data_IF_556806571302
#
_entry.id   IF_556806571302
#
_cell.length_a   1.000
_cell.length_b   1.000
_cell.length_c   1.000
_cell.angle_alpha   90.00
_cell.angle_beta   90.00
_cell.angle_gamma   90.00
#
_symmetry.space_group_name_H-M   'P 1'
#
loop_
_entity.id
_entity.type
_entity.pdbx_description
1 polymer ?
#
# COMPACT_ATOMS: atom_id res chain seq x y z
N UNK A 1 -8.23 45.49 7.18
CA UNK A 1 -9.11 44.24 7.61
C UNK A 1 -8.38 43.14 6.73
N UNK A 2 -8.09 42.92 5.48
CA UNK A 2 -7.93 42.04 4.79
C UNK A 2 -6.29 41.76 4.76
N UNK A 3 -5.25 42.78 5.14
CA UNK A 3 -3.94 42.00 4.88
C UNK A 3 -3.35 41.73 5.80
N UNK A 4 -3.92 41.86 7.26
CA UNK A 4 -4.00 40.72 8.45
C UNK A 4 -4.22 39.18 8.56
N UNK A 5 -4.96 39.43 7.54
CA UNK A 5 -5.97 38.02 6.98
C UNK A 5 -5.03 37.19 6.34
N UNK A 6 -4.63 37.97 5.25
CA UNK A 6 -4.34 37.38 4.51
C UNK A 6 -2.67 36.76 4.23
N UNK A 7 -1.92 38.05 5.33
CA UNK A 7 -0.67 36.95 5.79
C UNK A 7 -0.93 36.26 6.95
N UNK A 8 -1.47 36.24 7.52
CA UNK A 8 -2.09 35.03 8.51
C UNK A 8 -2.65 33.85 7.75
N UNK A 9 -3.20 33.81 6.76
CA UNK A 9 -3.56 32.27 5.99
C UNK A 9 -2.00 32.15 5.56
N UNK A 10 -1.67 32.84 4.96
CA UNK A 10 -0.40 32.34 3.93
C UNK A 10 1.00 32.17 4.93
N UNK A 11 1.05 32.23 6.38
CA UNK A 11 1.98 31.50 7.19
C UNK A 11 1.16 30.67 7.65
N UNK A 12 0.08 30.26 7.76
CA UNK A 12 -0.54 28.57 7.89
C UNK A 12 -0.38 27.82 6.68
N UNK A 13 -0.47 28.52 5.96
CA UNK A 13 -0.34 27.79 4.90
C UNK A 13 0.90 26.86 4.37
N UNK A 14 1.76 28.02 4.45
CA UNK A 14 3.38 27.68 4.17
C UNK A 14 4.06 26.73 5.56
N UNK A 15 3.29 26.46 6.70
CA UNK A 15 3.58 25.64 7.44
C UNK A 15 2.62 24.28 7.35
N UNK A 16 1.46 24.09 6.89
CA UNK A 16 0.93 23.09 6.54
C UNK A 16 1.66 22.49 5.48
N UNK A 17 2.44 23.32 4.72
CA UNK A 17 2.93 22.82 3.21
C UNK A 17 4.04 22.06 3.85
N UNK A 18 5.03 22.20 4.82
CA UNK A 18 5.66 22.10 5.33
C UNK A 18 5.52 20.46 6.07
N UNK A 19 4.84 20.57 6.73
CA UNK A 19 4.43 19.53 6.73
C UNK A 19 3.80 18.28 6.43
N UNK A 20 2.70 18.51 5.30
CA UNK A 20 2.19 17.52 4.35
C UNK A 20 3.28 16.75 3.69
N UNK A 21 4.56 17.46 3.37
CA UNK A 21 5.94 16.65 2.23
C UNK A 21 6.75 15.61 3.47
N UNK A 22 6.28 15.80 4.41
CA UNK A 22 7.25 14.79 5.70
C UNK A 22 5.97 13.28 6.37
N UNK A 23 4.55 13.67 5.52
CA UNK A 23 3.54 12.94 6.89
C UNK A 23 2.93 12.10 5.92
N UNK A 24 2.76 12.51 4.94
CA UNK A 24 1.64 11.49 4.22
C UNK A 24 2.29 10.29 3.47
N UNK A 25 3.93 10.04 3.08
CA UNK A 25 4.27 8.88 2.15
C UNK A 25 4.99 8.21 3.75
N UNK A 26 4.78 8.71 4.99
CA UNK A 26 6.01 7.93 5.72
C UNK A 26 5.43 7.18 7.29
N UNK A 27 3.41 7.69 7.03
CA UNK A 27 2.95 6.61 7.77
C UNK A 27 2.68 5.45 8.03
N UNK A 28 3.32 4.85 6.63
CA UNK A 28 3.48 2.93 6.02
C UNK A 28 4.96 2.85 6.18
N UNK A 29 5.79 2.58 7.15
CA UNK A 29 7.14 2.18 6.75
C UNK A 29 6.86 0.42 6.45
N UNK A 30 7.58 0.31 4.95
CA UNK A 30 7.05 -0.99 4.64
C UNK A 30 8.40 -1.96 5.07
N UNK A 31 8.26 -3.07 5.49
CA UNK A 31 9.26 -3.99 6.13
C UNK A 31 10.10 -4.78 5.01
N UNK A 32 11.44 -4.70 5.22
CA UNK A 32 11.99 -5.14 4.40
C UNK A 32 12.23 -6.49 3.87
N UNK A 33 11.81 -6.70 2.61
CA UNK A 33 11.44 -8.35 2.37
C UNK A 33 12.69 -9.32 2.77
N UNK A 34 12.53 -10.12 3.54
CA UNK A 34 13.05 -10.69 3.50
C UNK A 34 13.44 -12.21 2.81
N UNK A 35 13.76 -12.04 1.98
CA UNK A 35 13.83 -13.28 0.21
C UNK A 35 14.90 -14.08 0.48
N UNK A 36 14.57 -15.54 0.57
CA UNK A 36 15.82 -16.70 0.44
C UNK A 36 15.35 -17.39 -0.86
N UNK A 37 16.34 -17.73 -1.34
CA UNK A 37 16.07 -18.67 -2.76
C UNK A 37 16.63 -19.81 -2.46
N UNK A 38 15.82 -21.00 -3.20
CA UNK A 38 15.82 -22.26 -2.41
C UNK A 38 15.45 -23.38 -4.29
N UNK A 39 16.76 -23.27 -4.64
CA UNK A 39 16.82 -23.80 -6.47
C UNK A 39 16.32 -22.78 -7.19
N UNK A 40 14.86 -22.84 -7.79
CA UNK A 40 14.07 -22.09 -8.58
C UNK A 40 13.14 -21.63 -7.86
N UNK A 41 12.80 -21.47 -6.84
CA UNK A 41 12.04 -20.96 -5.85
C UNK A 41 12.66 -19.74 -5.11
N UNK A 42 11.62 -18.81 -5.09
CA UNK A 42 11.73 -17.68 -4.16
C UNK A 42 10.86 -17.83 -2.81
N UNK A 43 11.32 -17.40 -1.59
CA UNK A 43 10.57 -17.90 -0.71
C UNK A 43 10.79 -16.57 0.32
N UNK A 44 9.28 -15.53 0.38
CA UNK A 44 9.33 -14.27 1.27
C UNK A 44 9.16 -14.48 2.86
N UNK A 45 9.85 -14.67 3.15
CA UNK A 45 9.50 -15.21 4.63
C UNK A 45 8.69 -14.32 5.61
N UNK A 46 8.72 -13.21 4.80
CA UNK A 46 7.92 -11.92 5.85
C UNK A 46 6.68 -11.66 5.33
N UNK A 47 6.22 -12.72 4.62
CA UNK A 47 4.84 -11.69 3.58
C UNK A 47 3.99 -11.71 4.17
N UNK A 48 3.52 -12.42 5.54
CA UNK A 48 2.73 -11.95 6.34
C UNK A 48 2.14 -10.56 6.94
N UNK A 49 3.25 -10.05 7.17
CA UNK A 49 3.59 -8.61 7.83
C UNK A 49 2.87 -7.63 6.84
N UNK A 50 2.86 -7.69 5.12
CA UNK A 50 2.77 -6.57 4.16
C UNK A 50 0.78 -6.46 4.05
N UNK A 51 0.35 -7.94 3.87
CA UNK A 51 -1.17 -7.86 4.09
C UNK A 51 -1.80 -7.05 4.88
N UNK A 52 -1.25 -6.96 6.58
CA UNK A 52 -1.46 -6.76 7.65
C UNK A 52 -1.53 -4.99 7.47
N UNK A 53 -0.21 -5.11 7.32
CA UNK A 53 0.45 -2.76 7.58
C UNK A 53 -0.87 -2.52 6.42
N UNK A 54 -1.39 -3.67 5.02
CA UNK A 54 -2.07 -2.91 4.36
C UNK A 54 -3.66 -2.98 4.32
N UNK A 55 -4.00 -3.66 5.06
CA UNK A 55 -5.25 -3.81 5.93
C UNK A 55 -5.66 -4.81 4.82
N UNK A 56 -5.32 -5.55 4.06
CA UNK A 56 -6.27 -6.21 2.72
C UNK A 56 -5.65 -7.91 3.17
N UNK A 57 -6.68 -8.58 2.41
CA UNK A 57 -6.68 -9.93 2.46
C UNK A 57 -5.32 -10.58 1.49
N UNK A 58 -4.38 -11.49 2.55
CA UNK A 58 -3.41 -12.23 1.67
C UNK A 58 -3.31 -12.50 0.58
N UNK A 59 -4.50 -13.63 0.21
CA UNK A 59 -4.85 -13.71 -1.04
C UNK A 59 -4.59 -13.00 -2.04
N UNK A 60 -5.09 -11.35 -1.98
CA UNK A 60 -5.49 -10.64 -2.90
C UNK A 60 -3.93 -9.74 -3.22
N UNK A 61 -3.44 -9.95 -2.41
CA UNK A 61 -1.88 -9.23 -2.09
C UNK A 61 -0.98 -9.98 -3.30
N UNK A 62 -1.29 -11.53 -2.69
CA UNK A 62 -0.26 -12.20 -3.27
C UNK A 62 -0.90 -13.30 -5.34
N UNK A 63 -2.43 -12.48 -5.24
CA UNK A 63 -2.60 -12.62 -6.76
C UNK A 63 -2.25 -11.25 -7.28
N UNK A 64 -1.94 -10.33 -6.90
CA UNK A 64 -1.53 -9.63 -7.52
C UNK A 64 0.14 -8.77 -7.68
N UNK A 65 0.84 -9.91 -6.64
CA UNK A 65 2.61 -10.15 -6.78
C UNK A 65 2.57 -11.21 -7.70
N UNK A 66 1.79 -11.83 -8.20
CA UNK A 66 1.99 -13.12 -9.34
C UNK A 66 1.51 -12.86 -9.89
N UNK A 67 0.70 -11.81 -10.62
CA UNK A 67 0.44 -10.93 -12.05
C UNK A 67 1.54 -10.63 -12.55
N UNK A 68 1.91 -9.22 -11.43
CA UNK A 68 2.86 -8.51 -11.72
C UNK A 68 4.49 -9.19 -12.07
N UNK A 69 4.74 -10.09 -11.33
CA UNK A 69 5.73 -11.06 -11.06
C UNK A 69 5.33 -12.27 -12.60
N UNK A 70 4.60 -12.26 -13.37
CA UNK A 70 3.77 -13.40 -14.33
C UNK A 70 4.56 -15.19 -13.95
N UNK A 71 4.45 -15.25 -12.28
CA UNK A 71 4.75 -16.66 -11.97
C UNK A 71 3.54 -17.19 -11.20
N UNK A 72 3.99 -18.18 -10.93
CA UNK A 72 2.95 -19.14 -9.81
C UNK A 72 3.93 -19.01 -8.22
N UNK A 73 2.28 -18.28 -7.34
CA UNK A 73 2.95 -18.04 -6.39
C UNK A 73 1.85 -18.85 -4.87
N UNK A 74 2.26 -19.11 -3.88
CA UNK A 74 1.43 -20.11 -2.74
C UNK A 74 1.55 -19.40 -1.31
N UNK A 75 0.44 -19.73 -0.85
CA UNK A 75 1.05 -18.96 0.60
C UNK A 75 1.19 -20.24 1.47
N UNK A 76 2.21 -20.28 2.29
CA UNK A 76 2.78 -21.51 3.21
C UNK A 76 2.81 -20.92 4.64
N UNK A 77 1.65 -20.66 5.63
CA UNK A 77 1.83 -20.12 6.71
C UNK A 77 1.80 -18.63 6.45
N UNK A 78 3.02 -17.86 7.26
CA UNK A 78 3.37 -16.76 6.82
C UNK A 78 4.82 -16.59 6.07
N UNK A 79 4.47 -17.42 5.07
CA UNK A 79 5.64 -17.16 3.76
C UNK A 79 4.86 -17.52 2.58
N UNK A 80 5.32 -16.54 1.94
CA UNK A 80 4.89 -16.67 0.34
C UNK A 80 5.96 -17.70 -0.88
N UNK A 81 5.44 -18.38 -1.18
CA UNK A 81 6.62 -18.97 -1.98
C UNK A 81 6.17 -18.31 -3.61
N UNK A 82 7.10 -18.32 -4.38
CA UNK A 82 7.35 -17.93 -5.84
C UNK A 82 8.34 -18.98 -6.59
N UNK A 83 7.62 -18.79 -7.70
CA UNK A 83 8.12 -19.69 -8.27
C UNK A 83 9.01 -18.84 -9.37
N UNK A 84 10.35 -19.02 -9.59
CA UNK A 84 11.40 -18.13 -10.21
C UNK A 84 12.45 -18.10 -9.46
N UNK A 85 13.64 -17.11 -10.16
CA UNK A 85 13.89 -16.42 -9.09
C UNK A 85 13.53 -14.60 -9.20
N UNK A 86 13.65 -13.88 -7.79
CA UNK A 86 12.97 -12.63 -8.25
C UNK A 86 13.98 -11.63 -7.12
N UNK A 87 14.21 -10.60 -7.59
CA UNK A 87 15.24 -9.75 -6.40
C UNK A 87 14.91 -9.08 -5.30
N UNK A 88 15.25 -9.24 -4.16
CA UNK A 88 14.63 -8.53 -3.40
C UNK A 88 13.94 -6.58 -3.32
N UNK A 89 14.48 -6.25 -4.42
CA UNK A 89 14.30 -4.97 -5.30
C UNK A 89 13.12 -4.64 -6.12
N UNK A 90 12.94 -6.28 -6.78
CA UNK A 90 11.54 -6.20 -7.53
C UNK A 90 10.61 -6.58 -6.49
N UNK A 91 10.51 -6.86 -5.46
CA UNK A 91 9.32 -6.75 -4.28
C UNK A 91 9.02 -5.67 -3.81
N UNK A 92 10.48 -4.86 -3.14
CA UNK A 92 10.01 -3.59 -2.77
C UNK A 92 9.20 -2.48 -3.80
N UNK A 93 9.85 -2.66 -5.21
CA UNK A 93 9.11 -1.57 -5.98
C UNK A 93 7.76 -2.60 -5.75
N UNK A 94 7.11 -3.43 -6.32
CA UNK A 94 5.74 -4.31 -6.02
C UNK A 94 4.39 -3.67 -4.86
N UNK A 95 5.53 -3.74 -3.86
CA UNK A 95 5.14 -3.53 -2.61
C UNK A 95 4.47 -2.12 -2.77
N UNK A 96 5.21 -0.73 -2.90
CA UNK A 96 5.17 0.25 -3.57
C UNK A 96 4.07 0.58 -4.39
N UNK A 97 4.28 0.17 -5.49
CA UNK A 97 3.82 0.17 -6.40
C UNK A 97 1.83 -0.28 -5.64
N UNK A 98 1.87 -1.23 -5.15
CA UNK A 98 0.34 -1.72 -4.63
C UNK A 98 0.03 -0.56 -4.14
N UNK A 99 0.57 -0.52 -3.07
CA UNK A 99 0.64 0.83 -1.88
C UNK A 99 0.07 2.45 -2.66
N UNK A 100 0.21 2.45 -3.35
CA UNK A 100 0.17 3.47 -3.89
C UNK A 100 -1.18 3.32 -4.75
N UNK A 101 -1.60 2.39 -5.38
CA UNK A 101 -2.35 1.47 -6.20
C UNK A 101 -3.68 1.52 -5.68
N UNK A 102 -3.62 0.71 -4.72
CA UNK A 102 -4.69 0.09 -3.91
C UNK A 102 -4.89 0.60 -2.37
N UNK A 103 -3.85 1.31 -2.00
CA UNK A 103 -3.98 1.34 -0.30
C UNK A 103 -4.01 3.23 -0.27
N UNK A 104 -3.10 3.84 -0.89
CA UNK A 104 -3.27 4.98 -0.89
C UNK A 104 -4.73 6.05 -1.10
N UNK A 105 -5.32 6.60 -0.56
CA UNK A 105 -6.39 7.23 -0.78
C UNK A 105 -6.35 8.27 -1.98
N UNK A 106 -7.29 8.28 -3.29
CA UNK A 106 -6.68 8.99 -4.52
C UNK A 106 -7.31 10.44 -3.54
N UNK A 107 -7.99 10.90 -2.68
CA UNK A 107 -8.63 12.19 -2.37
C UNK A 107 -7.53 13.20 -1.71
N UNK A 108 -7.33 12.79 -0.43
CA UNK A 108 -5.99 12.99 0.53
C UNK A 108 -4.86 12.39 0.53
N UNK A 109 -4.70 10.98 -0.01
CA UNK A 109 -3.76 10.48 -0.02
C UNK A 109 -3.00 9.97 0.93
N UNK A 110 -4.06 9.57 2.19
CA UNK A 110 -3.92 8.83 3.43
C UNK A 110 -3.58 7.26 3.15
N UNK A 111 -2.85 6.27 3.95
CA UNK A 111 -2.92 5.44 3.68
C UNK A 111 -3.50 4.44 4.40
N UNK A 112 -4.15 5.29 5.26
CA UNK A 112 -5.61 4.50 6.31
C UNK A 112 -6.97 4.25 5.60
N UNK A 113 -7.08 3.05 4.52
CA UNK A 113 -8.07 2.56 3.80
C UNK A 113 -8.24 0.99 4.16
N UNK A 114 -9.35 0.93 3.82
CA UNK A 114 -10.03 -0.72 4.13
C UNK A 114 -10.97 -0.98 3.18
N UNK A 115 -11.39 -2.46 2.63
CA UNK A 115 -11.67 -2.62 1.98
C UNK A 115 -13.42 -3.19 2.59
N UNK A 116 -14.62 -2.23 2.17
CA UNK A 116 -15.82 -2.72 2.14
C UNK A 116 -16.40 -3.50 0.90
N UNK A 117 -17.00 -4.71 1.44
CA UNK A 117 -17.66 -5.15 0.14
C UNK A 117 -19.44 -5.54 0.24
N UNK A 118 -19.58 -4.29 -0.62
CA UNK A 118 -21.23 -4.42 -0.79
C UNK A 118 -22.14 -5.27 -1.43
N UNK A 119 -22.82 -6.22 -1.27
CA UNK A 119 -23.46 -6.44 -3.03
C UNK A 119 -22.56 -7.04 -4.21
N UNK A 120 -21.42 -8.52 -4.15
CA UNK A 120 -20.82 -8.25 -4.67
C UNK A 120 -19.50 -7.17 -5.41
N UNK A 121 -20.01 -5.62 -4.94
CA UNK A 121 -18.69 -4.62 -5.09
C UNK A 121 -18.12 -4.35 -3.71
N UNK A 122 -16.96 -4.03 -4.53
CA UNK A 122 -15.78 -3.85 -3.68
C UNK A 122 -15.33 -2.16 -3.74
N UNK A 123 -15.00 -1.33 -2.34
CA UNK A 123 -15.09 -0.13 -2.02
C UNK A 123 -13.92 -0.14 -1.29
N UNK A 124 -13.03 0.88 -1.59
CA UNK A 124 -12.38 1.49 -0.29
C UNK A 124 -12.49 2.49 0.12
N UNK A 125 -12.13 2.34 0.97
CA UNK A 125 -13.20 3.20 2.01
C UNK A 125 -11.83 3.76 2.86
N UNK A 126 -11.56 5.52 2.68
CA UNK A 126 -10.57 5.92 3.37
C UNK A 126 -11.44 6.33 5.03
N UNK A 127 -10.48 6.08 5.81
CA UNK A 127 -10.40 6.52 7.60
C UNK A 127 -10.61 7.95 7.75
N UNK A 128 -9.89 8.35 7.44
CA UNK A 128 -9.03 9.67 7.26
C UNK A 128 -9.90 10.77 6.70
N UNK A 129 -10.41 10.91 5.57
CA UNK A 129 -11.48 12.14 4.52
C UNK A 129 -12.96 11.59 4.63
N UNK A 130 -13.19 10.08 4.65
CA UNK A 130 -14.41 9.25 4.72
C UNK A 130 -14.89 9.29 2.88
N UNK A 131 -13.97 9.20 1.98
CA UNK A 131 -14.10 9.24 0.50
C UNK A 131 -13.89 7.41 0.06
N UNK A 132 -15.37 7.27 -0.47
CA UNK A 132 -15.35 5.63 -0.72
C UNK A 132 -15.23 5.96 -2.36
N UNK A 133 -14.27 4.83 -2.77
CA UNK A 133 -13.95 4.36 -4.35
C UNK A 133 -13.97 3.38 -4.65
N UNK A 134 -14.12 3.06 -6.23
CA UNK A 134 -14.07 1.54 -6.23
C UNK A 134 -13.00 0.81 -6.04
N UNK A 135 -12.55 -0.23 -5.72
CA UNK A 135 -11.80 -1.05 -5.57
C UNK A 135 -11.36 -1.86 -6.71
N UNK A 136 -10.35 -1.39 -7.03
CA UNK A 136 -9.51 -2.84 -8.15
C UNK A 136 -9.06 -3.80 -8.02
N UNK A 137 -10.43 -4.77 -7.55
CA UNK A 137 -10.19 -6.64 -7.30
C UNK A 137 -9.75 -7.01 -8.63
N UNK A 138 -8.56 -7.61 -8.18
CA UNK A 138 -8.07 -8.50 -9.53
C UNK A 138 -7.93 -9.99 -8.72
#
# INVERSE_FOLDING_TARGET
>A
MSRQYDELLSRAQAGLQKISTKSSLNRLELPEPQVIWVGKKTILRNYAEFPKLFRRDPDRVLMYLAKELATAASIDGERAIFIGRKDKASFMQLFQKYMLDNVTCPVCGSPDTHIETVSRLHFRVCEACGARSAAKVN
#
